data_IF_008768509659
#
_entry.id   IF_008768509659
#
_cell.length_a   1.000
_cell.length_b   1.000
_cell.length_c   1.000
_cell.angle_alpha   90.00
_cell.angle_beta   90.00
_cell.angle_gamma   90.00
#
_symmetry.space_group_name_H-M   'P 1'
#
loop_
_entity.id
_entity.type
_entity.pdbx_description
1 polymer ?
#
# COMPACT_ATOMS: atom_id res chain seq x y z
N UNK A 1 -30.32 -20.87 -22.48
CA UNK A 1 -29.04 -21.51 -23.08
C UNK A 1 -28.08 -19.80 -22.70
N UNK A 2 -27.01 -20.36 -22.08
CA UNK A 2 -25.89 -19.84 -22.27
C UNK A 2 -25.30 -20.23 -21.24
N UNK A 3 -24.34 -21.49 -21.22
CA UNK A 3 -23.19 -21.83 -19.97
C UNK A 3 -22.22 -20.08 -19.72
N UNK A 4 -22.67 -19.14 -18.38
CA UNK A 4 -21.97 -18.19 -18.36
C UNK A 4 -20.32 -18.25 -18.19
N UNK A 5 -20.20 -19.71 -17.65
CA UNK A 5 -18.61 -19.68 -16.96
C UNK A 5 -18.47 -21.45 -16.67
N UNK A 6 -17.56 -21.92 -17.00
CA UNK A 6 -17.30 -22.91 -17.11
C UNK A 6 -15.70 -23.08 -15.59
N UNK A 7 -15.84 -23.45 -14.28
CA UNK A 7 -15.08 -23.88 -13.75
C UNK A 7 -14.71 -25.52 -13.31
N UNK A 8 -13.87 -26.11 -14.01
CA UNK A 8 -13.22 -27.24 -13.93
C UNK A 8 -14.60 -27.99 -14.51
N UNK A 9 -15.25 -28.92 -14.01
CA UNK A 9 -15.65 -29.65 -14.43
C UNK A 9 -17.68 -29.22 -13.96
N UNK A 10 -17.99 -27.86 -14.20
CA UNK A 10 -18.68 -27.71 -13.34
C UNK A 10 -19.41 -26.21 -14.32
N UNK A 11 -20.20 -26.23 -15.46
CA UNK A 11 -21.00 -25.46 -15.78
C UNK A 11 -21.65 -24.95 -15.02
N UNK A 12 -21.88 -23.08 -15.25
CA UNK A 12 -22.19 -22.58 -14.45
C UNK A 12 -23.29 -21.45 -14.80
N UNK A 13 -24.53 -21.46 -14.77
CA UNK A 13 -25.63 -20.81 -15.37
C UNK A 13 -25.33 -19.76 -14.55
N UNK A 14 -26.33 -18.41 -14.93
CA UNK A 14 -26.32 -17.73 -14.03
C UNK A 14 -26.85 -17.37 -12.85
N UNK A 15 -27.44 -18.23 -12.96
CA UNK A 15 -28.40 -18.61 -11.91
C UNK A 15 -27.78 -18.97 -10.53
N UNK A 16 -26.91 -19.72 -10.76
CA UNK A 16 -26.20 -20.53 -10.50
C UNK A 16 -24.66 -20.07 -9.85
N UNK A 17 -24.39 -19.29 -10.78
CA UNK A 17 -23.16 -18.55 -10.57
C UNK A 17 -23.65 -17.25 -9.44
N UNK A 18 -25.09 -16.75 -9.15
CA UNK A 18 -25.21 -15.73 -8.43
C UNK A 18 -25.21 -16.63 -7.41
N UNK A 19 -26.09 -17.97 -7.14
CA UNK A 19 -26.36 -18.78 -5.64
C UNK A 19 -24.61 -18.61 -4.68
N UNK A 20 -23.87 -19.32 -6.21
CA UNK A 20 -22.24 -19.63 -5.60
C UNK A 20 -21.82 -18.43 -5.39
N UNK A 21 -21.78 -17.12 -6.03
CA UNK A 21 -21.59 -15.58 -5.21
C UNK A 21 -21.75 -14.95 -3.52
N UNK A 22 -23.25 -15.39 -3.83
CA UNK A 22 -23.65 -15.47 -1.92
C UNK A 22 -23.05 -16.39 -1.51
N UNK A 23 -22.69 -17.30 -1.83
CA UNK A 23 -22.21 -18.76 -0.73
C UNK A 23 -21.57 -18.34 -0.58
N UNK A 24 -20.33 -17.70 -1.41
CA UNK A 24 -19.07 -17.46 -0.98
C UNK A 24 -18.78 -16.01 -0.55
N UNK A 25 -19.94 -15.34 -0.26
CA UNK A 25 -19.65 -13.89 -0.16
C UNK A 25 -19.11 -12.58 -0.60
N UNK A 26 -19.17 -13.43 -2.25
CA UNK A 26 -18.21 -12.42 -3.39
C UNK A 26 -19.31 -11.61 -3.62
N UNK A 27 -20.82 -11.37 -3.58
CA UNK A 27 -21.41 -10.55 -4.16
C UNK A 27 -22.07 -9.08 -3.26
N UNK A 28 -20.91 -8.92 -1.79
CA UNK A 28 -20.94 -7.60 -1.64
C UNK A 28 -19.84 -7.17 -2.34
N UNK A 29 -18.87 -7.67 -2.40
CA UNK A 29 -17.40 -7.11 -2.85
C UNK A 29 -17.80 -7.05 -4.58
N UNK A 30 -18.39 -7.66 -5.14
CA UNK A 30 -18.60 -7.42 -6.34
C UNK A 30 -19.93 -5.83 -6.66
N UNK A 31 -20.65 -5.67 -5.46
CA UNK A 31 -21.46 -4.56 -5.09
C UNK A 31 -20.21 -3.17 -4.85
N UNK A 32 -19.67 -3.78 -4.27
CA UNK A 32 -18.52 -2.88 -3.91
C UNK A 32 -18.05 -2.02 -5.26
N UNK A 33 -17.36 -2.73 -5.71
CA UNK A 33 -16.58 -2.61 -6.87
C UNK A 33 -17.61 -1.96 -8.17
N UNK A 34 -18.59 -2.45 -8.35
CA UNK A 34 -19.34 -1.46 -9.57
C UNK A 34 -19.86 -0.02 -8.78
N UNK A 35 -20.20 -0.31 -7.44
CA UNK A 35 -20.24 1.13 -6.71
C UNK A 35 -19.06 2.36 -6.60
N UNK A 36 -17.88 1.40 -6.95
CA UNK A 36 -16.75 2.19 -6.87
C UNK A 36 -16.76 2.90 -8.71
N UNK A 37 -16.73 2.03 -9.63
CA UNK A 37 -16.82 2.46 -11.09
C UNK A 37 -18.05 3.19 -10.98
N UNK A 38 -19.14 3.33 -10.67
CA UNK A 38 -19.52 3.99 -11.17
C UNK A 38 -19.59 5.85 -10.16
N UNK A 39 -18.97 5.67 -9.35
CA UNK A 39 -18.38 6.95 -7.95
C UNK A 39 -16.80 7.63 -9.08
N UNK A 40 -16.45 6.83 -9.88
CA UNK A 40 -14.99 7.51 -10.52
C UNK A 40 -15.07 7.08 -11.56
N UNK A 41 -16.61 7.56 -12.62
CA UNK A 41 -17.00 7.81 -14.42
C UNK A 41 -16.58 8.47 -14.60
N UNK A 42 -17.41 9.96 -13.75
CA UNK A 42 -17.07 11.13 -13.85
C UNK A 42 -15.55 11.50 -14.02
N UNK A 43 -14.28 10.82 -13.76
CA UNK A 43 -13.05 11.55 -13.34
C UNK A 43 -12.11 11.01 -14.85
N UNK A 44 -11.83 12.22 -15.52
CA UNK A 44 -10.99 12.36 -16.16
C UNK A 44 -9.61 12.08 -15.74
N UNK A 45 -8.98 11.43 -16.59
CA UNK A 45 -7.72 10.74 -16.19
C UNK A 45 -7.01 10.32 -18.00
N UNK A 46 -5.77 10.87 -17.75
CA UNK A 46 -4.75 10.68 -18.98
C UNK A 46 -4.36 8.90 -19.33
N UNK A 47 -4.33 8.26 -19.71
CA UNK A 47 -4.27 6.56 -19.75
C UNK A 47 -2.39 6.65 -19.64
N UNK A 48 -2.07 7.94 -20.51
CA UNK A 48 -0.26 7.49 -20.97
C UNK A 48 -0.32 7.67 -19.02
N UNK A 49 -0.35 8.52 -18.94
CA UNK A 49 0.42 9.16 -17.45
C UNK A 49 -0.34 8.46 -16.39
N UNK A 50 -1.54 7.93 -16.40
CA UNK A 50 -1.80 6.90 -15.46
C UNK A 50 -1.24 5.62 -15.65
N UNK A 51 -0.57 4.83 -16.53
CA UNK A 51 0.82 3.69 -16.89
C UNK A 51 1.67 3.68 -16.53
N UNK A 52 2.60 5.34 -16.76
CA UNK A 52 3.67 5.31 -16.18
C UNK A 52 3.58 5.67 -14.43
N UNK A 53 2.44 6.22 -14.11
CA UNK A 53 2.62 6.21 -12.51
C UNK A 53 2.44 5.00 -11.70
N UNK A 54 1.60 3.89 -12.58
CA UNK A 54 1.41 2.19 -12.43
C UNK A 54 2.68 1.72 -12.56
N UNK A 55 3.56 1.80 -13.49
CA UNK A 55 4.43 0.66 -13.68
C UNK A 55 5.76 1.73 -12.44
N UNK A 56 6.07 2.56 -12.22
CA UNK A 56 7.06 3.35 -11.27
C UNK A 56 6.15 2.72 -9.49
N UNK A 57 4.78 2.45 -9.45
CA UNK A 57 4.29 1.93 -8.32
C UNK A 57 4.95 1.08 -7.79
N UNK A 58 4.70 0.04 -9.01
CA UNK A 58 5.22 -0.99 -9.12
C UNK A 58 6.78 -1.89 -9.08
N UNK A 59 7.82 -0.88 -9.13
CA UNK A 59 9.04 -0.71 -9.87
C UNK A 59 9.39 -1.80 -11.37
N UNK A 60 8.31 -1.54 -11.92
CA UNK A 60 8.43 -2.06 -13.36
C UNK A 60 8.91 -0.94 -14.43
N UNK A 61 10.69 -0.53 -14.19
CA UNK A 61 10.71 0.54 -14.96
C UNK A 61 11.46 -0.19 -16.20
N UNK A 62 11.25 -1.32 -16.59
CA UNK A 62 11.63 -1.68 -17.87
C UNK A 62 10.51 -2.46 -18.82
N UNK A 63 10.61 -2.88 -19.83
CA UNK A 63 9.92 -3.11 -20.66
C UNK A 63 9.61 -5.07 -20.76
N UNK A 64 11.01 -5.34 -19.97
CA UNK A 64 10.71 -7.23 -19.42
C UNK A 64 10.04 -7.32 -18.61
N UNK A 65 10.50 -6.14 -17.69
CA UNK A 65 9.62 -6.46 -15.70
C UNK A 65 7.83 -6.04 -16.61
N UNK A 66 7.32 -5.49 -17.34
CA UNK A 66 6.26 -5.01 -17.43
C UNK A 66 5.41 -6.36 -18.12
N UNK A 67 6.42 -6.85 -19.50
CA UNK A 67 5.63 -8.12 -19.82
C UNK A 67 5.54 -9.56 -19.19
N UNK A 68 6.60 -9.33 -18.22
CA UNK A 68 6.92 -10.33 -17.34
C UNK A 68 5.55 -10.54 -16.06
N UNK A 69 5.15 -9.18 -15.56
CA UNK A 69 3.93 -8.97 -14.83
C UNK A 69 2.90 -9.17 -15.43
N UNK A 70 2.75 -8.50 -16.83
CA UNK A 70 1.46 -9.06 -17.57
C UNK A 70 1.41 -10.40 -17.95
N UNK A 71 2.07 -11.09 -18.16
CA UNK A 71 2.56 -13.23 -18.21
C UNK A 71 2.16 -13.64 -17.09
N UNK A 72 2.52 -12.81 -16.00
CA UNK A 72 2.15 -13.98 -14.16
C UNK A 72 0.62 -13.53 -13.86
N UNK A 73 0.67 -12.25 -14.35
CA UNK A 73 -1.26 -12.32 -13.95
C UNK A 73 -2.11 -12.24 -15.24
N UNK A 74 -1.75 -13.20 -16.57
CA UNK A 74 -2.32 -13.36 -17.70
C UNK A 74 -3.52 -12.32 -17.88
N UNK A 75 -2.71 -11.05 -18.29
CA UNK A 75 -3.54 -9.72 -18.72
C UNK A 75 -2.66 -9.35 -20.22
N UNK A 76 -3.82 -8.71 -20.77
CA UNK A 76 -3.33 -8.59 -22.05
C UNK A 76 -2.76 -6.98 -21.69
N UNK A 77 -2.33 -6.24 -22.76
CA UNK A 77 -1.62 -4.68 -22.85
C UNK A 77 -3.07 -3.62 -22.39
N UNK A 78 -4.25 -4.29 -23.45
CA UNK A 78 -5.18 -3.55 -22.99
C UNK A 78 -5.70 -3.57 -21.64
N UNK A 79 -5.97 -4.42 -20.95
CA UNK A 79 -6.39 -5.20 -19.54
C UNK A 79 -5.45 -4.11 -18.54
N UNK A 80 -3.97 -4.18 -18.42
CA UNK A 80 -2.93 -3.44 -17.94
C UNK A 80 -3.53 -2.48 -17.91
N UNK A 81 -3.32 -1.69 -19.09
CA UNK A 81 -3.96 0.06 -19.18
C UNK A 81 -5.22 0.20 -18.50
N UNK A 82 -6.69 -0.44 -18.60
CA UNK A 82 -7.28 -0.29 -18.22
C UNK A 82 -7.52 0.11 -16.33
N UNK A 83 -6.37 -1.47 -15.66
CA UNK A 83 -6.24 -1.06 -14.93
C UNK A 83 -5.39 -0.17 -14.13
N UNK A 84 -4.47 0.17 -14.59
CA UNK A 84 -3.80 1.56 -14.32
C UNK A 84 -5.03 2.95 -14.48
N UNK A 85 -5.40 3.12 -15.31
CA UNK A 85 -6.67 3.79 -15.87
C UNK A 85 -7.14 3.83 -14.49
N UNK A 86 -8.37 2.73 -13.78
CA UNK A 86 -9.18 2.85 -12.58
C UNK A 86 -8.02 3.29 -11.17
N UNK A 87 -6.92 2.64 -11.31
CA UNK A 87 -6.25 3.29 -10.05
C UNK A 87 -6.17 4.49 -9.67
N UNK A 88 -5.44 5.30 -11.25
CA UNK A 88 -5.43 6.59 -11.69
C UNK A 88 -6.85 7.24 -10.70
N UNK A 89 -7.66 6.65 -11.58
CA UNK A 89 -9.39 7.71 -11.61
C UNK A 89 -8.99 7.02 -9.81
N UNK A 90 -9.48 6.37 -8.97
CA UNK A 90 -9.50 6.14 -7.86
C UNK A 90 -8.98 6.50 -7.04
N UNK A 91 -7.35 7.12 -7.44
CA UNK A 91 -6.21 8.20 -6.80
C UNK A 91 -7.25 9.13 -7.11
N UNK A 92 -7.31 9.98 -7.48
CA UNK A 92 -8.11 11.13 -7.90
C UNK A 92 -9.42 11.57 -7.15
N UNK A 93 -10.19 10.07 -7.10
CA UNK A 93 -11.22 10.46 -6.75
C UNK A 93 -11.13 10.80 -4.83
N UNK A 94 -10.30 10.27 -4.81
CA UNK A 94 -9.69 10.15 -3.08
C UNK A 94 -8.92 11.25 -2.56
N UNK A 95 -8.38 11.85 -3.86
CA UNK A 95 -7.66 13.16 -3.24
C UNK A 95 -8.55 14.77 -3.67
N UNK A 96 -9.55 14.24 -4.69
CA UNK A 96 -10.82 15.47 -4.53
C UNK A 96 -12.16 15.37 -3.58
N UNK A 97 -12.00 14.21 -3.24
CA UNK A 97 -12.83 14.00 -2.00
C UNK A 97 -12.27 14.54 -0.71
N UNK A 98 -11.42 13.81 -0.22
CA UNK A 98 -10.30 14.21 1.28
C UNK A 98 -9.13 15.06 1.15
N UNK A 99 -8.95 15.13 0.25
CA UNK A 99 -7.76 15.94 0.09
C UNK A 99 -7.60 17.18 0.98
N UNK A 100 -8.32 17.91 0.74
CA UNK A 100 -8.77 19.07 1.98
C UNK A 100 -9.23 18.97 3.28
N UNK A 101 -9.58 17.76 3.29
CA UNK A 101 -9.26 17.25 4.86
C UNK A 101 -8.29 16.47 5.46
N UNK A 102 -7.48 15.49 4.49
CA UNK A 102 -6.34 14.92 4.88
C UNK A 102 -5.40 15.92 5.98
N UNK A 103 -5.47 17.11 5.75
CA UNK A 103 -4.24 17.68 6.58
C UNK A 103 -4.92 18.16 8.20
N UNK A 104 -6.02 18.61 7.91
CA UNK A 104 -6.96 18.69 9.24
C UNK A 104 -7.02 17.45 9.91
N UNK A 105 -7.07 16.69 9.41
CA UNK A 105 -7.79 14.62 10.44
C UNK A 105 -5.76 14.38 10.99
N UNK A 106 -4.86 15.08 9.85
CA UNK A 106 -3.80 14.25 9.94
C UNK A 106 -3.21 15.40 11.46
N UNK A 107 -3.18 16.60 11.99
CA UNK A 107 -3.35 17.60 12.65
C UNK A 107 -3.97 17.26 14.10
N UNK A 108 -4.93 16.76 13.67
CA UNK A 108 -5.97 16.10 15.13
C UNK A 108 -5.43 14.69 15.61
N UNK A 109 -4.49 13.92 14.88
CA UNK A 109 -4.01 12.63 14.81
C UNK A 109 -2.04 12.79 14.89
N UNK A 110 -1.86 14.02 15.16
CA UNK A 110 -0.47 14.04 15.04
C UNK A 110 -0.04 13.88 16.01
N UNK A 111 0.20 13.63 17.27
CA UNK A 111 0.47 13.05 18.67
C UNK A 111 0.27 11.72 18.34
N UNK A 112 -0.26 11.02 17.88
CA UNK A 112 -0.55 9.07 17.40
C UNK A 112 0.45 9.02 16.57
N UNK A 113 0.85 9.67 15.81
CA UNK A 113 1.19 9.54 15.00
C UNK A 113 2.48 9.78 14.21
N UNK A 114 3.22 10.91 15.10
CA UNK A 114 4.20 11.04 15.58
C UNK A 114 5.56 10.72 16.24
N UNK A 115 6.42 9.82 15.21
CA UNK A 115 6.99 8.98 15.59
C UNK A 115 8.55 9.76 15.93
N UNK A 116 8.96 9.26 17.31
CA UNK A 116 10.14 9.34 17.66
C UNK A 116 11.59 8.26 17.02
N UNK A 117 12.53 8.65 16.68
CA UNK A 117 13.53 7.86 16.24
C UNK A 117 14.53 8.06 18.02
N UNK A 118 14.98 7.20 18.47
CA UNK A 118 15.93 6.91 19.46
C UNK A 118 16.84 6.22 19.32
N UNK A 119 17.96 6.75 19.87
CA UNK A 119 18.59 5.15 19.63
C UNK A 119 19.16 5.39 21.46
N UNK A 120 19.96 3.86 21.58
CA UNK A 120 19.99 3.14 22.83
C UNK A 120 21.26 2.61 23.13
N UNK A 121 21.74 2.93 24.32
CA UNK A 121 22.85 2.13 24.57
C UNK A 121 23.15 1.59 25.63
N UNK A 122 22.61 0.34 25.35
CA UNK A 122 22.20 -1.10 26.63
C UNK A 122 23.75 -1.81 27.13
N UNK A 123 23.67 -2.15 28.64
CA UNK A 123 25.11 -2.55 29.46
C UNK A 123 24.41 -3.42 30.20
N UNK A 124 24.66 -4.63 30.62
CA UNK A 124 24.22 -5.05 31.73
C UNK A 124 24.92 -4.52 32.74
N UNK A 125 25.99 -3.65 33.09
CA UNK A 125 26.61 -3.08 33.69
C UNK A 125 26.15 -1.62 34.46
N UNK A 126 25.68 -1.94 35.65
CA UNK A 126 24.89 -0.57 35.91
C UNK A 126 25.99 0.58 36.75
N UNK A 127 27.51 0.06 36.77
CA UNK A 127 28.38 1.37 36.98
C UNK A 127 28.82 1.76 35.82
N UNK A 128 28.58 1.16 34.02
CA UNK A 128 29.11 1.38 33.20
C UNK A 128 27.61 2.53 32.65
N UNK A 129 26.70 2.00 32.94
CA UNK A 129 25.84 3.27 32.44
C UNK A 129 25.72 4.36 33.22
N UNK A 130 25.70 4.13 34.25
CA UNK A 130 26.11 5.13 35.12
C UNK A 130 27.18 6.18 35.01
N UNK A 131 28.55 5.81 34.77
CA UNK A 131 29.40 6.40 34.03
C UNK A 131 29.20 7.05 32.51
N UNK A 132 28.77 6.23 32.00
CA UNK A 132 27.87 6.89 30.48
C UNK A 132 27.27 8.18 30.62
N UNK A 133 26.76 7.81 31.38
CA UNK A 133 25.45 9.28 31.84
C UNK A 133 26.21 10.81 32.11
N UNK A 134 26.88 10.17 32.87
CA UNK A 134 28.11 11.38 33.51
C UNK A 134 28.50 12.32 32.17
N UNK A 135 29.40 10.79 31.23
CA UNK A 135 30.09 11.35 30.12
C UNK A 135 29.63 12.32 29.39
N UNK A 136 28.23 11.81 28.73
CA UNK A 136 26.86 12.64 28.12
C UNK A 136 26.92 13.60 28.45
N UNK A 137 26.28 14.07 29.75
CA UNK A 137 26.32 15.11 30.37
C UNK A 137 27.26 16.53 30.54
N UNK A 138 28.23 15.90 30.98
CA UNK A 138 29.38 16.44 31.65
C UNK A 138 30.75 16.71 31.01
N UNK A 139 31.01 15.54 30.20
CA UNK A 139 31.91 15.66 28.77
C UNK A 139 32.12 16.01 27.50
N UNK A 140 30.88 16.25 27.20
CA UNK A 140 30.14 16.29 26.33
C UNK A 140 30.50 15.27 25.09
N UNK A 141 30.58 14.14 25.69
CA UNK A 141 30.96 12.90 24.86
C UNK A 141 29.81 12.54 23.68
N UNK A 142 30.09 12.20 22.62
CA UNK A 142 29.33 12.07 21.46
C UNK A 142 28.46 10.71 21.57
N UNK A 143 27.52 10.91 21.29
CA UNK A 143 26.20 9.42 22.12
C UNK A 143 26.55 8.40 20.82
N UNK A 144 27.00 8.67 20.28
CA UNK A 144 27.25 8.29 18.59
C UNK A 144 28.57 7.17 18.94
N UNK A 145 29.01 8.07 19.14
CA UNK A 145 30.50 7.13 20.15
C UNK A 145 30.41 6.17 21.10
N UNK A 146 30.38 7.02 21.71
CA UNK A 146 29.71 5.71 22.98
C UNK A 146 28.75 4.73 22.91
N UNK A 147 27.58 5.00 22.32
CA UNK A 147 27.36 3.53 21.59
C UNK A 147 27.68 2.81 20.94
N UNK A 148 28.74 3.26 19.84
CA UNK A 148 29.41 2.17 19.11
C UNK A 148 30.69 1.59 20.39
N UNK A 149 31.07 2.21 21.38
CA UNK A 149 31.92 1.37 21.87
C UNK A 149 31.81 0.35 23.24
N UNK A 150 30.46 0.81 23.59
CA UNK A 150 29.70 0.19 25.30
C UNK A 150 28.54 -0.34 25.12
N UNK A 151 27.81 -0.01 23.94
CA UNK A 151 26.47 -0.65 23.46
C UNK A 151 26.31 -2.04 23.50
N UNK A 152 25.95 -2.84 24.24
CA UNK A 152 25.96 -4.48 23.97
C UNK A 152 24.40 -5.20 23.86
N UNK A 153 23.98 -5.60 22.61
CA UNK A 153 22.94 -6.35 22.09
C UNK A 153 22.60 -5.86 20.43
N UNK A 154 21.90 -6.35 19.61
CA UNK A 154 21.20 -5.93 18.97
C UNK A 154 19.84 -4.89 18.86
#
# INVERSE_FOLDING_TARGET
MAAVLKIGKSELDIRTLLEQLHQHQLLPRLVQEVVVDQAIEDIECEPEAAYKKFCSQRNLLTEEQQQTWQDQNNLTQEQAYMLALREAKIAKFKEDTWGNQTESYFLERKINLDRVLYSLIRTKDPSLAQELYFRLNDDGGSFADLARHYSEGQ
#
